data_IF_126188146334
#
_entry.id   IF_126188146334
#
_cell.length_a   1.000
_cell.length_b   1.000
_cell.length_c   1.000
_cell.angle_alpha   90.00
_cell.angle_beta   90.00
_cell.angle_gamma   90.00
#
_symmetry.space_group_name_H-M   'P 1'
#
loop_
_entity.id
_entity.type
_entity.pdbx_description
1 polymer ?
#
# COMPACT_ATOMS: atom_id res chain seq x y z
N UNK A 1 -5.97 -14.93 12.81
CA UNK A 1 -6.77 -13.12 12.66
C UNK A 1 -7.79 -13.02 13.09
N UNK A 2 -9.12 -14.38 12.93
CA UNK A 2 -10.49 -13.70 13.57
C UNK A 2 -10.73 -12.88 15.38
N UNK A 3 -9.86 -14.19 15.61
CA UNK A 3 -9.88 -13.39 17.64
C UNK A 3 -8.88 -12.20 17.63
N UNK A 4 -8.23 -11.89 17.06
CA UNK A 4 -7.46 -10.96 17.11
C UNK A 4 -8.04 -9.78 16.94
N UNK A 5 -8.73 -9.63 15.60
CA UNK A 5 -9.34 -8.78 15.08
C UNK A 5 -10.91 -8.65 16.29
N UNK A 6 -11.19 -9.18 16.92
CA UNK A 6 -12.22 -9.31 18.01
C UNK A 6 -11.90 -8.07 19.06
N UNK A 7 -10.09 -8.44 19.55
CA UNK A 7 -9.78 -7.65 20.73
C UNK A 7 -8.97 -6.59 19.85
N UNK A 8 -8.48 -6.69 18.58
CA UNK A 8 -8.41 -5.12 18.17
C UNK A 8 -9.69 -4.05 18.17
N UNK A 9 -11.08 -4.22 17.32
CA UNK A 9 -11.86 -3.52 17.83
C UNK A 9 -12.35 -2.91 19.23
N UNK A 10 -12.11 -3.23 20.25
CA UNK A 10 -12.07 -3.00 21.23
C UNK A 10 -10.89 -2.29 22.30
N UNK A 11 -10.24 -2.15 20.98
CA UNK A 11 -9.05 -0.83 21.62
C UNK A 11 -9.54 0.56 21.15
N UNK A 12 -8.66 1.02 22.18
CA UNK A 12 -8.98 3.12 22.23
C UNK A 12 -7.72 3.40 21.55
N UNK A 13 -7.77 4.38 20.44
CA UNK A 13 -7.11 5.30 19.88
C UNK A 13 -5.63 5.27 20.12
N UNK A 14 -5.27 5.06 21.57
CA UNK A 14 -3.96 5.56 21.94
C UNK A 14 -3.22 3.65 22.12
N UNK A 15 -4.07 2.96 22.36
CA UNK A 15 -3.58 1.58 22.28
C UNK A 15 -3.20 1.13 20.96
N UNK A 16 -3.99 1.52 20.12
CA UNK A 16 -3.90 1.47 18.49
C UNK A 16 -2.87 2.23 17.89
N UNK A 17 -2.19 3.29 18.58
CA UNK A 17 -1.11 4.26 18.31
C UNK A 17 0.17 4.00 19.02
N UNK A 18 0.23 2.95 20.01
CA UNK A 18 0.64 2.59 20.73
C UNK A 18 1.32 1.25 20.08
N UNK A 19 0.55 0.82 19.75
CA UNK A 19 1.19 -0.49 18.61
C UNK A 19 1.66 -0.29 17.64
N UNK A 20 0.95 0.70 17.07
CA UNK A 20 2.13 0.89 15.56
C UNK A 20 3.52 1.54 15.88
N UNK A 21 3.66 2.38 17.21
CA UNK A 21 5.02 3.13 17.33
C UNK A 21 5.71 1.58 17.68
N UNK A 22 4.98 0.86 18.00
CA UNK A 22 6.06 -0.61 18.70
C UNK A 22 6.09 -1.56 17.47
N UNK A 23 5.57 -1.46 16.71
CA UNK A 23 6.17 -2.22 15.36
C UNK A 23 6.84 -1.06 14.06
N UNK A 24 6.97 0.30 14.70
CA UNK A 24 7.93 0.51 13.80
C UNK A 24 9.77 0.52 14.65
N UNK A 25 9.32 0.72 16.08
CA UNK A 25 10.92 0.02 16.61
C UNK A 25 11.22 -1.39 16.57
N UNK A 26 9.91 -2.26 15.81
CA UNK A 26 10.17 -3.25 15.44
C UNK A 26 11.41 -3.55 14.05
N UNK A 27 10.93 -2.96 13.29
CA UNK A 27 11.02 -2.66 12.58
C UNK A 27 12.76 -2.18 12.06
N UNK A 28 12.87 -1.12 13.03
CA UNK A 28 14.40 -0.01 13.06
C UNK A 28 15.17 -1.40 14.11
N UNK A 29 14.63 -2.32 14.96
CA UNK A 29 15.60 -3.20 15.86
C UNK A 29 15.77 -4.19 14.69
N UNK A 30 15.15 -4.57 13.31
CA UNK A 30 15.11 -5.77 12.53
C UNK A 30 15.96 -5.96 11.73
N UNK A 31 16.28 -4.37 11.45
CA UNK A 31 16.86 -4.03 10.15
C UNK A 31 18.10 -4.96 9.36
N UNK A 32 19.03 -5.41 10.02
CA UNK A 32 19.56 -6.40 9.35
C UNK A 32 19.27 -7.26 8.87
N UNK A 33 18.16 -8.12 9.83
CA UNK A 33 18.00 -9.52 9.69
C UNK A 33 16.86 -9.14 8.40
N UNK A 34 16.20 -8.14 8.01
CA UNK A 34 15.79 -7.60 6.78
C UNK A 34 16.18 -7.36 5.48
N UNK A 35 17.29 -6.73 5.65
CA UNK A 35 18.15 -6.72 4.65
C UNK A 35 19.00 -8.10 4.11
N UNK A 36 19.43 -8.98 5.35
CA UNK A 36 19.98 -10.08 4.97
C UNK A 36 18.85 -10.75 4.01
N UNK A 37 17.22 -10.78 4.44
CA UNK A 37 16.46 -11.54 3.63
C UNK A 37 15.98 -11.17 2.81
N UNK A 38 16.05 -9.58 2.70
CA UNK A 38 15.24 -9.02 0.96
C UNK A 38 17.13 -9.06 -0.07
N UNK A 39 18.01 -8.93 0.72
CA UNK A 39 18.98 -9.63 -0.71
C UNK A 39 19.32 -10.93 -0.69
N UNK A 40 18.48 -11.51 -0.15
CA UNK A 40 18.21 -13.08 -1.16
C UNK A 40 17.20 -13.03 -1.84
N UNK A 41 16.12 -12.17 -1.76
CA UNK A 41 15.36 -11.89 -2.54
C UNK A 41 15.65 -11.22 -3.86
N UNK A 42 16.63 -10.31 -3.75
CA UNK A 42 17.10 -9.59 -4.94
C UNK A 42 17.75 -10.56 -5.71
N UNK A 43 18.57 -11.28 -5.27
CA UNK A 43 19.91 -12.14 -5.93
C UNK A 43 18.99 -13.10 -6.68
N UNK A 44 17.95 -13.65 -6.08
CA UNK A 44 16.79 -14.10 -7.00
C UNK A 44 16.36 -13.88 -7.59
N UNK A 45 15.38 -12.26 -7.98
CA UNK A 45 15.29 -11.46 -8.74
C UNK A 45 16.12 -11.59 -9.79
N UNK A 46 17.53 -10.79 -9.94
CA UNK A 46 18.27 -11.11 -10.71
C UNK A 46 18.63 -12.20 -11.70
N UNK A 47 18.98 -13.42 -10.62
CA UNK A 47 18.96 -14.83 -11.30
C UNK A 47 18.36 -14.87 -12.00
N UNK A 48 17.36 -14.42 -12.29
CA UNK A 48 15.68 -14.97 -12.97
C UNK A 48 15.21 -13.87 -13.79
N UNK A 49 16.49 -12.61 -13.81
CA UNK A 49 16.21 -11.71 -14.96
C UNK A 49 15.13 -11.08 -15.06
N UNK A 50 14.86 -10.41 -13.46
CA UNK A 50 13.25 -9.79 -13.35
C UNK A 50 14.24 -7.87 -13.83
N UNK A 51 13.52 -7.52 -14.14
CA UNK A 51 13.47 -6.15 -14.65
C UNK A 51 13.96 -5.35 -13.74
N UNK A 52 14.91 -4.43 -14.12
CA UNK A 52 15.83 -3.10 -12.97
C UNK A 52 14.63 -2.36 -12.34
N UNK A 53 13.64 -2.10 -13.22
CA UNK A 53 12.64 -1.35 -12.45
C UNK A 53 11.80 -2.00 -11.16
N UNK A 54 11.54 -2.95 -11.43
CA UNK A 54 10.99 -4.14 -10.49
C UNK A 54 12.33 -4.85 -9.05
N UNK A 55 13.26 -4.44 -10.03
CA UNK A 55 14.12 -4.84 -8.49
C UNK A 55 14.42 -2.99 -8.10
N UNK A 56 14.14 -2.09 -8.23
CA UNK A 56 14.64 -1.62 -7.15
C UNK A 56 13.33 -1.45 -7.00
N UNK A 57 11.71 -1.58 -7.06
CA UNK A 57 10.84 -2.10 -6.17
C UNK A 57 10.77 -2.64 -4.93
N UNK A 58 11.84 -3.72 -5.31
CA UNK A 58 11.67 -5.18 -4.34
C UNK A 58 13.34 -5.20 -3.48
N UNK A 59 13.72 -4.07 -3.75
CA UNK A 59 14.80 -3.95 -2.78
C UNK A 59 14.90 -2.86 -2.10
N UNK A 60 15.15 -2.94 -0.56
CA UNK A 60 15.19 -2.52 0.71
C UNK A 60 16.76 -2.10 0.84
N UNK A 61 16.60 -0.73 1.42
CA UNK A 61 18.07 -0.23 2.47
C UNK A 61 17.18 0.49 3.69
N UNK A 62 18.73 0.66 4.24
CA UNK A 62 18.09 1.16 6.09
C UNK A 62 17.08 2.54 5.66
N UNK A 63 17.59 3.00 4.89
CA UNK A 63 16.69 4.69 4.64
C UNK A 63 15.11 4.34 4.34
N UNK A 64 14.56 2.88 3.39
CA UNK A 64 13.61 2.69 3.29
C UNK A 64 13.39 1.79 4.12
N UNK A 65 13.89 0.98 5.30
CA UNK A 65 13.10 0.72 6.46
C UNK A 65 12.57 1.68 7.23
N UNK A 66 13.67 2.66 7.53
CA UNK A 66 13.06 3.93 7.99
C UNK A 66 12.08 4.05 7.71
N UNK A 67 11.65 4.48 6.73
CA UNK A 67 10.85 5.00 5.91
C UNK A 67 9.70 4.38 6.09
N UNK A 68 9.38 2.97 6.04
CA UNK A 68 8.56 2.31 7.02
C UNK A 68 8.21 2.37 8.25
N UNK A 69 9.15 2.04 9.16
CA UNK A 69 8.74 2.93 10.34
C UNK A 69 8.16 4.39 10.59
N UNK A 70 8.66 5.05 9.80
CA UNK A 70 8.61 6.66 9.90
C UNK A 70 7.01 6.51 9.33
N UNK A 71 6.35 5.58 7.91
CA UNK A 71 5.20 5.36 7.61
C UNK A 71 3.65 4.69 9.35
N UNK A 72 4.50 3.97 9.43
CA UNK A 72 3.40 3.61 10.78
C UNK A 72 3.61 4.61 11.91
N UNK A 73 4.61 5.54 12.50
CA UNK A 73 4.29 6.71 12.95
C UNK A 73 3.52 7.59 12.88
N UNK A 74 3.69 8.11 10.93
CA UNK A 74 2.34 8.71 10.58
C UNK A 74 0.91 8.26 10.95
N UNK A 75 0.63 7.04 10.25
CA UNK A 75 -0.37 6.03 10.52
C UNK A 75 -1.16 6.07 12.10
N UNK A 76 0.44 6.51 12.77
CA UNK A 76 -0.28 6.30 14.43
C UNK A 76 -1.16 8.12 14.58
N UNK A 77 -0.41 8.83 14.21
CA UNK A 77 -0.76 10.57 14.18
C UNK A 77 -2.36 10.80 13.51
N UNK A 78 -3.11 10.01 12.93
CA UNK A 78 -4.10 9.87 11.98
C UNK A 78 -5.24 9.68 12.85
N UNK A 79 -6.17 10.27 12.88
CA UNK A 79 -7.76 10.24 14.06
C UNK A 79 -8.00 8.98 13.74
N UNK A 80 -8.42 8.07 14.71
CA UNK A 80 -9.00 7.00 14.71
C UNK A 80 -10.78 6.95 13.72
N UNK A 81 -11.06 6.14 12.88
CA UNK A 81 -12.16 6.62 12.11
C UNK A 81 -12.88 5.55 12.87
N UNK A 82 -12.85 4.68 13.71
CA UNK A 82 -14.08 3.53 15.08
C UNK A 82 -14.15 4.50 15.62
N UNK A 83 -15.93 4.66 15.67
CA UNK A 83 -16.65 5.21 16.27
C UNK A 83 -17.32 6.91 15.82
N UNK A 84 -16.33 6.97 14.93
CA UNK A 84 -16.99 8.30 14.18
C UNK A 84 -18.36 8.22 14.15
N UNK A 85 -19.01 9.21 14.49
CA UNK A 85 -20.63 8.96 14.02
C UNK A 85 -20.35 9.85 12.64
N UNK A 86 -21.05 8.94 11.86
CA UNK A 86 -20.92 10.15 10.60
C UNK A 86 -22.40 10.83 9.89
N UNK A 87 -23.69 10.69 10.43
CA UNK A 87 -24.55 11.51 10.66
C UNK A 87 -25.83 10.79 11.85
N UNK A 88 -26.50 11.52 12.14
CA UNK A 88 -26.99 10.77 13.39
C UNK A 88 -28.97 11.71 12.49
N UNK A 89 -29.67 11.42 13.60
CA UNK A 89 -31.28 11.61 13.17
C UNK A 89 -32.15 11.18 14.09
N UNK A 90 -33.39 12.03 13.95
CA UNK A 90 -34.12 11.27 14.71
C UNK A 90 -35.77 11.23 13.66
N UNK A 91 -36.17 9.65 14.23
CA UNK A 91 -37.27 9.26 13.44
C UNK A 91 -38.72 10.12 13.80
N UNK A 92 -39.64 9.93 13.23
CA UNK A 92 -40.79 10.62 13.48
C UNK A 92 -41.52 10.24 14.82
N UNK A 93 -40.65 8.97 15.66
CA UNK A 93 -41.57 8.53 16.81
C UNK A 93 -40.28 9.13 17.71
N UNK A 94 -39.20 9.86 17.45
CA UNK A 94 -38.61 10.02 18.80
C UNK A 94 -36.96 9.44 18.74
N UNK A 95 -36.80 8.15 18.19
CA UNK A 95 -35.91 7.53 18.20
C UNK A 95 -34.95 8.48 17.24
N UNK A 96 -33.47 8.20 18.26
CA UNK A 96 -32.34 8.72 18.37
C UNK A 96 -31.39 7.26 17.47
N UNK A 97 -31.54 7.99 16.14
CA UNK A 97 -30.57 7.05 15.05
C UNK A 97 -29.26 7.54 14.76
N UNK A 98 -28.31 7.18 14.96
CA UNK A 98 -26.76 7.45 14.87
C UNK A 98 -26.47 6.28 13.39
N UNK A 99 -25.28 6.70 12.68
CA UNK A 99 -24.46 5.86 11.82
C UNK A 99 -23.18 5.80 12.10
N UNK A 100 -22.37 4.87 12.74
CA UNK A 100 -21.57 5.18 13.78
C UNK A 100 -20.16 3.92 12.32
N UNK A 101 -19.28 4.51 12.29
CA UNK A 101 -17.94 3.36 11.49
C UNK A 101 -17.52 2.31 12.74
N UNK A 102 -17.51 1.24 12.38
CA UNK A 102 -17.19 0.34 12.27
C UNK A 102 -15.46 -0.28 11.94
N UNK A 103 -15.05 -1.41 12.46
CA UNK A 103 -14.05 -1.92 11.58
C UNK A 103 -14.08 -3.33 11.06
N UNK A 104 -14.29 -3.44 9.58
CA UNK A 104 -14.71 -4.44 9.09
C UNK A 104 -14.57 -5.67 9.50
N UNK A 105 -13.00 -6.02 9.86
CA UNK A 105 -12.54 -7.45 10.67
C UNK A 105 -11.54 -8.34 10.28
N UNK A 106 -11.58 -9.06 9.15
CA UNK A 106 -10.73 -9.52 8.47
C UNK A 106 -10.29 -8.98 7.21
N UNK A 107 -8.69 -8.38 6.98
CA UNK A 107 -8.70 -7.86 5.23
C UNK A 107 -7.59 -8.43 4.91
N UNK A 108 -8.06 -9.37 3.60
CA UNK A 108 -7.01 -9.92 3.27
C UNK A 108 -6.57 -9.12 2.21
N UNK A 109 -5.21 -8.73 1.91
CA UNK A 109 -4.39 -7.96 0.73
C UNK A 109 -3.66 -8.57 0.45
N UNK A 110 -3.66 -8.94 -1.65
CA UNK A 110 -3.23 -9.49 -2.47
C UNK A 110 -2.17 -8.19 -2.78
N UNK A 111 -1.07 -8.85 -2.86
CA UNK A 111 0.18 -7.20 -3.19
C UNK A 111 1.04 -8.05 -4.17
N UNK A 112 1.66 -7.34 -5.10
CA UNK A 112 3.27 -7.42 -6.22
C UNK A 112 4.48 -7.31 -5.00
N UNK A 113 5.53 -7.62 -5.99
CA UNK A 113 6.62 -7.11 -4.96
C UNK A 113 7.00 -5.90 -4.61
N UNK A 114 6.35 -5.75 -3.66
CA UNK A 114 6.84 -4.35 -2.79
C UNK A 114 6.80 -4.75 -1.62
N UNK A 115 7.68 -4.95 -0.63
CA UNK A 115 7.93 -5.46 0.63
C UNK A 115 7.67 -4.15 1.80
N UNK A 116 7.67 -2.97 1.38
CA UNK A 116 7.06 -1.66 2.35
C UNK A 116 5.43 -1.63 2.18
N UNK A 117 5.06 -2.42 1.67
CA UNK A 117 3.52 -2.36 1.13
C UNK A 117 3.06 -3.06 2.31
N UNK A 118 3.77 -4.22 3.00
CA UNK A 118 3.44 -4.78 3.26
C UNK A 118 3.52 -4.37 5.58
N UNK A 119 4.30 -3.22 5.43
CA UNK A 119 4.07 -2.61 6.44
C UNK A 119 3.00 -1.73 6.81
N UNK A 120 2.59 -0.70 5.44
CA UNK A 120 1.52 0.29 5.15
C UNK A 120 0.48 -0.18 5.66
N UNK A 121 0.23 -1.98 4.80
CA UNK A 121 -1.37 -2.51 4.84
C UNK A 121 -1.43 -2.82 6.23
N UNK A 122 -0.57 -3.24 7.12
CA UNK A 122 -0.37 -3.87 8.65
C UNK A 122 -0.63 -2.23 9.47
N UNK A 123 -0.34 -1.21 9.16
CA UNK A 123 -0.30 -0.07 9.84
C UNK A 123 -1.64 0.34 9.71
N UNK A 124 -2.25 0.39 8.36
CA UNK A 124 -3.46 0.94 8.16
C UNK A 124 -4.88 0.12 8.94
N UNK A 125 -4.46 -1.34 8.34
CA UNK A 125 -5.53 -2.17 8.96
C UNK A 125 -5.75 -2.03 10.71
N UNK A 126 -4.36 -2.21 11.48
CA UNK A 126 -4.40 -2.05 12.80
C UNK A 126 -5.09 -0.52 13.42
N UNK A 127 -4.63 0.13 12.66
CA UNK A 127 -5.45 1.95 13.42
C UNK A 127 -6.45 1.39 13.01
N UNK A 128 -7.30 1.33 11.78
CA UNK A 128 -8.86 1.23 11.65
C UNK A 128 -9.48 -0.13 12.26
N UNK A 129 -8.69 -0.80 12.88
CA UNK A 129 -9.18 -2.00 14.28
C UNK A 129 -9.34 -3.08 13.36
N UNK A 130 -8.73 -3.80 12.54
CA UNK A 130 -8.65 -4.46 11.61
C UNK A 130 -7.75 -5.58 11.37
N UNK A 131 -7.78 -7.19 11.73
CA UNK A 131 -6.88 -7.70 11.28
C UNK A 131 -6.66 -7.33 10.04
N UNK A 132 -5.09 -8.09 9.49
CA UNK A 132 -4.73 -8.28 7.84
C UNK A 132 -3.96 -9.64 7.52
N UNK A 133 -4.65 -10.13 6.69
CA UNK A 133 -3.83 -11.36 6.02
C UNK A 133 -3.09 -11.03 4.70
N UNK A 134 -2.17 -10.73 4.56
CA UNK A 134 -0.85 -9.96 3.89
C UNK A 134 -0.30 -11.67 2.69
N UNK A 135 -1.22 -11.58 1.33
CA UNK A 135 -0.16 -12.27 0.52
C UNK A 135 0.57 -11.44 -0.50
N UNK A 136 1.56 -11.02 -0.41
CA UNK A 136 3.05 -10.65 -1.09
C UNK A 136 3.43 -11.56 -2.22
N UNK A 137 3.95 -11.13 -3.17
CA UNK A 137 4.52 -12.20 -4.20
C UNK A 137 5.66 -12.72 -3.58
N UNK A 138 5.42 -14.00 -4.39
CA UNK A 138 6.67 -14.88 -4.12
C UNK A 138 7.98 -14.34 -4.25
N UNK A 139 8.13 -13.31 -4.97
CA UNK A 139 9.55 -12.99 -5.44
C UNK A 139 10.30 -12.39 -4.35
N UNK A 140 9.14 -11.63 -3.18
CA UNK A 140 9.32 -11.01 -1.92
C UNK A 140 9.11 -11.97 -0.39
N UNK A 141 8.78 -13.00 -0.71
CA UNK A 141 8.89 -13.79 -0.12
C UNK A 141 9.41 -13.65 1.32
N UNK A 142 11.11 -13.39 1.34
CA UNK A 142 11.80 -14.23 2.52
C UNK A 142 11.96 -12.20 3.27
N UNK A 143 11.99 -11.19 2.18
CA UNK A 143 11.56 -9.86 3.24
C UNK A 143 10.15 -9.72 3.72
N UNK A 144 9.50 -10.07 2.84
CA UNK A 144 8.05 -9.95 3.63
C UNK A 144 7.94 -11.10 5.18
N UNK A 145 8.40 -12.26 5.16
CA UNK A 145 8.63 -12.60 6.40
C UNK A 145 9.38 -12.20 7.22
N UNK A 146 10.15 -11.32 7.06
CA UNK A 146 11.83 -10.62 8.08
C UNK A 146 10.87 -9.61 8.35
N UNK A 147 10.24 -8.53 7.65
CA UNK A 147 9.51 -7.60 8.01
C UNK A 147 7.88 -7.58 8.71
N UNK A 148 7.23 -8.64 8.79
CA UNK A 148 6.35 -9.48 9.60
C UNK A 148 6.64 -9.92 10.73
N UNK A 149 7.74 -10.11 10.79
CA UNK A 149 8.59 -10.88 11.88
C UNK A 149 9.06 -10.04 13.03
N UNK A 150 9.84 -8.96 12.53
CA UNK A 150 10.15 -7.76 12.93
C UNK A 150 9.01 -6.72 13.58
N UNK A 151 8.14 -6.64 12.75
CA UNK A 151 6.79 -5.68 13.38
C UNK A 151 5.96 -6.71 14.90
N UNK A 152 5.54 -8.16 14.80
CA UNK A 152 5.22 -8.97 15.55
C UNK A 152 5.93 -9.19 16.77
N UNK A 153 7.52 -8.95 16.74
CA UNK A 153 8.03 -9.20 17.54
C UNK A 153 7.74 -8.26 18.91
N UNK A 154 7.10 -6.97 18.81
CA UNK A 154 6.64 -6.33 19.78
C UNK A 154 5.02 -5.71 19.82
N UNK A 155 4.81 -6.71 19.35
CA UNK A 155 3.24 -7.27 19.32
C UNK A 155 3.08 -7.81 20.93
N UNK A 156 1.82 -7.16 21.80
CA UNK A 156 1.23 -8.31 22.36
C UNK A 156 1.04 -9.72 21.68
N UNK A 157 0.57 -10.75 22.52
CA UNK A 157 0.72 -12.12 22.47
C UNK A 157 -1.01 -12.37 21.59
N UNK A 158 -2.14 -11.42 22.16
CA UNK A 158 -3.00 -11.44 21.56
C UNK A 158 -3.57 -10.58 20.68
N UNK A 159 -2.50 -9.75 20.34
CA UNK A 159 -2.94 -8.92 19.15
C UNK A 159 -1.94 -10.00 17.40
N UNK A 160 -0.86 -10.25 17.85
CA UNK A 160 0.50 -10.78 17.27
C UNK A 160 -0.31 -11.51 16.22
N UNK A 161 -1.31 -12.36 16.27
CA UNK A 161 -1.75 -13.13 15.29
C UNK A 161 -3.26 -11.70 14.05
N UNK A 162 -3.35 -10.60 14.37
CA UNK A 162 -3.79 -9.83 13.73
C UNK A 162 -3.42 -9.00 12.28
N UNK A 163 -1.80 -9.69 12.44
CA UNK A 163 -0.71 -9.22 11.36
C UNK A 163 -0.24 -10.72 10.65
N UNK A 164 -0.67 -11.60 9.56
CA UNK A 164 -0.45 -12.62 9.10
C UNK A 164 0.12 -12.89 7.81
N UNK A 165 1.36 -13.64 7.24
CA UNK A 165 1.54 -13.70 5.97
C UNK A 165 0.67 -14.97 5.49
N UNK A 166 0.51 -14.75 4.54
CA UNK A 166 -0.33 -15.83 3.87
C UNK A 166 0.47 -16.39 2.76
N UNK A 167 0.73 -17.51 3.11
CA UNK A 167 2.47 -17.92 2.22
C UNK A 167 1.88 -19.68 1.29
N UNK A 168 2.53 -19.26 0.09
CA UNK A 168 2.10 -20.91 -0.46
C UNK A 168 2.07 -20.58 -2.03
N UNK A 169 1.65 -21.27 -2.58
CA UNK A 169 1.75 -20.76 -4.55
C UNK A 169 0.18 -19.94 -4.93
N UNK A 170 -0.56 -20.28 -6.42
CA UNK A 170 -2.03 -19.26 -6.43
C UNK A 170 -2.85 -20.23 -6.35
N UNK A 171 -2.88 -21.57 -6.06
CA UNK A 171 -3.68 -21.82 -5.28
C UNK A 171 -3.93 -21.42 -3.80
N UNK A 172 -3.20 -21.20 -2.76
CA UNK A 172 -3.71 -20.27 -1.70
C UNK A 172 -4.15 -19.07 -1.98
N UNK A 173 -3.75 -18.48 -2.73
CA UNK A 173 -4.57 -17.26 -3.36
C UNK A 173 -5.98 -17.08 -3.59
N UNK A 174 -6.23 -18.64 -4.12
CA UNK A 174 -7.41 -19.09 -4.60
C UNK A 174 -8.49 -19.45 -3.57
N UNK A 175 -8.17 -20.11 -2.62
CA UNK A 175 -8.62 -20.73 -1.30
C UNK A 175 -8.44 -19.07 -0.57
N UNK A 176 -7.87 -17.91 -0.68
CA UNK A 176 -8.21 -17.20 0.39
C UNK A 176 -9.41 -15.77 -0.55
N UNK A 177 -9.27 -15.80 -2.06
CA UNK A 177 -10.63 -15.72 -2.67
C UNK A 177 -11.50 -16.36 -2.24
N UNK A 178 -11.76 -17.18 -1.92
CA UNK A 178 -12.98 -18.19 -1.50
C UNK A 178 -13.73 -18.03 -0.40
N UNK A 179 -12.70 -17.58 0.86
CA UNK A 179 -12.50 -17.56 2.15
C UNK A 179 -13.52 -16.76 2.85
N UNK A 180 -14.97 -17.25 2.33
CA UNK A 180 -15.92 -16.54 3.13
C UNK A 180 -16.34 -16.86 4.79
N UNK A 181 -16.49 -16.04 5.12
CA UNK A 181 -16.84 -16.52 6.82
C UNK A 181 -15.18 -16.62 7.64
N UNK A 182 -14.16 -16.24 6.84
CA UNK A 182 -12.77 -15.92 7.28
C UNK A 182 -12.07 -14.60 7.33
N UNK A 183 -12.78 -14.34 5.99
CA UNK A 183 -11.98 -13.07 4.97
C UNK A 183 -13.29 -12.30 5.03
N UNK A 184 -13.44 -11.11 5.46
CA UNK A 184 -14.57 -10.05 5.30
C UNK A 184 -14.02 -8.96 4.06
N UNK A 185 -13.06 -8.82 3.80
CA UNK A 185 -12.99 -8.02 2.01
C UNK A 185 -11.60 -8.06 2.07
N UNK A 186 -11.05 -8.37 0.79
CA UNK A 186 -10.18 -8.36 -0.21
C UNK A 186 -9.94 -7.21 -0.45
N UNK A 187 -8.54 -6.42 -0.50
CA UNK A 187 -7.64 -5.38 -1.85
C UNK A 187 -6.49 -5.83 -2.16
N UNK A 188 -7.05 -6.46 -3.63
CA UNK A 188 -5.60 -6.67 -4.79
C UNK A 188 -4.57 -4.74 -4.57
N UNK A 189 -3.69 -5.27 -4.64
CA UNK A 189 -2.74 -4.31 -5.20
C UNK A 189 -1.63 -4.44 -5.86
N UNK A 190 -1.66 -4.15 -7.53
CA UNK A 190 -0.23 -4.23 -8.22
C UNK A 190 -1.09 -4.30 -9.65
N UNK A 191 -0.81 -4.45 -10.38
CA UNK A 191 -1.00 -4.35 -11.92
C UNK A 191 -2.27 -4.66 -12.08
N UNK A 192 -2.72 -4.67 -13.76
CA UNK A 192 -4.56 -4.90 -14.11
C UNK A 192 -4.91 -6.12 -13.92
N UNK A 193 -3.87 -6.89 -14.02
CA UNK A 193 -3.73 -8.19 -14.73
C UNK A 193 -4.85 -9.26 -13.12
N UNK A 194 -3.29 -8.62 -11.98
CA UNK A 194 -4.07 -9.55 -10.67
C UNK A 194 -5.42 -8.45 -10.45
N UNK A 195 -5.50 -7.71 -10.53
CA UNK A 195 -6.93 -6.91 -10.07
C UNK A 195 -7.40 -7.47 -10.76
N UNK A 196 -7.73 -7.56 -12.25
CA UNK A 196 -8.83 -8.10 -12.58
C UNK A 196 -9.30 -9.74 -12.09
N UNK A 197 -7.79 -10.55 -12.21
CA UNK A 197 -8.34 -12.01 -11.40
C UNK A 197 -8.85 -12.19 -10.32
N UNK A 198 -8.58 -11.25 -9.39
CA UNK A 198 -9.48 -10.94 -7.56
C UNK A 198 -10.69 -10.60 -7.74
N UNK A 199 -10.67 -9.85 -8.49
CA UNK A 199 -12.19 -8.47 -8.50
C UNK A 199 -13.27 -9.90 -9.56
N UNK A 200 -12.50 -10.70 -10.42
CA UNK A 200 -13.53 -11.82 -11.22
C UNK A 200 -13.41 -13.20 -10.54
N UNK A 201 -12.61 -13.78 -9.59
CA UNK A 201 -12.78 -14.46 -9.08
C UNK A 201 -12.82 -14.82 -7.53
N UNK A 202 -12.85 -13.68 -7.34
CA UNK A 202 -13.22 -13.57 -5.41
C UNK A 202 -14.92 -13.80 -4.54
N UNK A 203 -14.99 -14.69 -4.10
CA UNK A 203 -16.21 -14.82 -3.41
C UNK A 203 -16.69 -14.15 -2.01
N UNK A 204 -15.21 -13.63 -1.56
CA UNK A 204 -15.39 -12.64 -1.12
C UNK A 204 -15.20 -11.25 -1.61
N UNK A 205 -16.35 -10.01 -1.01
CA UNK A 205 -16.34 -8.52 -1.13
C UNK A 205 -14.61 -8.50 -1.62
N UNK A 206 -14.49 -7.18 -2.37
CA UNK A 206 -13.37 -6.84 -2.80
C UNK A 206 -13.76 -5.17 -3.17
N UNK A 207 -12.26 -4.45 -2.68
CA UNK A 207 -12.10 -2.98 -2.66
C UNK A 207 -11.18 -2.82 -3.93
N UNK A 208 -11.32 -2.59 -4.89
CA UNK A 208 -9.90 -2.76 -5.90
C UNK A 208 -9.58 -1.29 -7.05
N UNK A 209 -8.32 -1.40 -6.75
CA UNK A 209 -8.32 0.15 -7.34
C UNK A 209 -8.23 0.23 -9.14
N UNK A 210 -8.38 1.19 -9.65
CA UNK A 210 -8.15 1.39 -10.97
C UNK A 210 -7.14 1.64 -11.65
N UNK A 211 -6.90 1.18 -13.20
CA UNK A 211 -5.44 2.00 -13.85
C UNK A 211 -5.84 3.56 -13.55
N UNK A 212 -4.57 4.11 -12.72
CA UNK A 212 -4.45 5.57 -13.15
C UNK A 212 -3.56 6.23 -14.71
N UNK A 213 -4.28 7.13 -14.59
CA UNK A 213 -3.89 7.90 -15.93
C UNK A 213 -3.20 8.88 -15.59
N UNK A 214 -2.10 9.44 -15.12
CA UNK A 214 -1.74 10.90 -14.86
C UNK A 214 -1.74 12.01 -16.39
N UNK A 215 -2.17 12.90 -15.69
CA UNK A 215 -2.74 13.69 -16.96
C UNK A 215 -1.44 15.02 -15.69
N UNK A 216 -0.64 15.82 -17.28
CA UNK A 216 -0.45 17.01 -17.05
C UNK A 216 -1.31 18.21 -17.77
N UNK A 217 -1.90 19.38 -17.61
CA UNK A 217 -2.41 20.22 -18.50
C UNK A 217 -1.73 21.37 -18.53
N UNK A 218 -1.34 22.11 -19.57
CA UNK A 218 -0.39 22.99 -20.20
C UNK A 218 -1.48 23.86 -20.54
N UNK A 219 -2.13 25.17 -19.82
CA UNK A 219 -3.06 25.94 -20.45
C UNK A 219 -2.62 27.40 -21.15
N UNK A 220 -2.87 27.93 -21.70
CA UNK A 220 -2.48 28.91 -22.84
C UNK A 220 -1.56 29.84 -21.50
N UNK A 221 -1.99 30.53 -20.58
CA UNK A 221 -1.37 30.69 -19.52
C UNK A 221 -0.28 30.85 -18.84
N UNK A 222 0.39 28.95 -19.43
CA UNK A 222 1.21 29.13 -18.44
C UNK A 222 2.29 29.08 -18.39
N UNK A 223 3.41 29.36 -17.83
CA UNK A 223 4.90 29.64 -17.93
C UNK A 223 5.59 28.01 -18.55
N UNK A 224 5.77 28.23 -19.52
CA UNK A 224 6.40 27.02 -20.53
C UNK A 224 7.77 26.84 -19.92
N UNK A 225 8.94 27.32 -19.08
CA UNK A 225 9.51 26.76 -18.46
C UNK A 225 9.59 25.90 -17.58
N UNK A 226 8.19 26.54 -16.61
CA UNK A 226 7.85 25.94 -15.33
C UNK A 226 7.43 24.40 -15.78
N UNK A 227 6.25 24.80 -16.56
CA UNK A 227 5.60 23.32 -17.12
C UNK A 227 6.50 22.25 -17.89
N UNK A 228 7.59 22.96 -18.13
CA UNK A 228 8.90 21.68 -18.97
C UNK A 228 8.93 20.76 -17.74
N UNK A 229 9.34 21.46 -16.54
CA UNK A 229 10.63 21.43 -15.74
C UNK A 229 9.51 20.29 -14.82
N UNK A 230 8.08 20.69 -14.85
CA UNK A 230 7.37 19.80 -13.79
C UNK A 230 7.19 18.56 -14.64
N UNK A 231 6.57 18.56 -15.95
CA UNK A 231 6.70 17.79 -17.08
C UNK A 231 7.79 16.77 -17.18
N UNK A 232 9.27 16.67 -16.78
CA UNK A 232 9.99 15.99 -16.90
C UNK A 232 10.57 15.79 -15.45
N UNK A 233 10.40 16.28 -14.21
CA UNK A 233 10.20 15.55 -13.01
C UNK A 233 9.29 14.90 -13.13
N UNK A 234 8.10 14.94 -13.15
CA UNK A 234 6.90 13.79 -13.15
C UNK A 234 7.53 12.52 -14.15
N UNK A 235 7.57 12.72 -15.22
CA UNK A 235 8.28 11.59 -15.42
C UNK A 235 9.18 10.94 -15.31
N UNK A 236 10.37 11.57 -15.06
CA UNK A 236 11.60 10.93 -15.00
C UNK A 236 12.65 10.41 -13.32
N UNK A 237 11.71 11.33 -12.61
CA UNK A 237 12.18 10.90 -11.05
C UNK A 237 12.16 9.35 -10.23
N UNK A 238 11.17 9.33 -11.13
CA UNK A 238 10.89 7.87 -11.08
C UNK A 238 9.88 6.81 -11.79
N UNK A 239 9.76 6.47 -12.99
CA UNK A 239 9.02 6.39 -14.30
C UNK A 239 8.04 5.19 -14.01
N UNK A 240 8.83 4.61 -13.14
CA UNK A 240 7.70 2.70 -12.98
C UNK A 240 6.37 2.92 -11.95
N UNK A 241 6.26 4.10 -11.09
CA UNK A 241 5.13 4.56 -10.22
C UNK A 241 4.11 4.68 -10.76
N UNK A 242 3.16 4.59 -9.95
CA UNK A 242 1.62 5.02 -10.38
C UNK A 242 1.26 6.50 -10.56
N UNK A 243 1.99 7.44 -10.22
CA UNK A 243 1.96 8.47 -10.32
C UNK A 243 2.95 9.25 -11.09
N UNK A 244 3.70 8.48 -12.13
CA UNK A 244 4.49 9.30 -13.14
C UNK A 244 3.64 9.49 -14.25
N UNK A 245 3.60 10.38 -15.09
CA UNK A 245 2.97 11.10 -15.42
C UNK A 245 3.03 10.23 -17.09
N UNK A 246 1.86 10.27 -17.59
CA UNK A 246 1.22 9.14 -18.70
C UNK A 246 1.14 10.30 -19.70
N UNK A 247 0.12 11.32 -19.63
CA UNK A 247 -0.45 12.35 -20.92
C UNK A 247 -0.06 13.93 -20.55
N UNK A 248 0.25 14.50 -21.67
CA UNK A 248 0.17 15.97 -21.57
C UNK A 248 -0.30 16.51 -22.49
N UNK A 249 -1.11 17.10 -21.80
CA UNK A 249 -2.27 17.98 -22.34
C UNK A 249 -2.19 19.87 -23.18
N UNK A 250 -2.04 20.11 -23.98
CA UNK A 250 -1.31 21.36 -24.43
C UNK A 250 -1.91 22.34 -25.42
N UNK A 251 -2.66 23.45 -24.47
CA UNK A 251 -3.25 24.35 -25.26
C UNK A 251 -2.99 24.14 -26.77
N UNK A 252 -3.85 24.92 -27.37
CA UNK A 252 -3.39 24.62 -28.87
C UNK A 252 -2.70 26.91 -28.76
N UNK A 253 -2.40 26.99 -28.85
CA UNK A 253 -1.97 28.54 -28.71
C UNK A 253 -0.40 28.82 -27.71
N UNK A 254 -0.16 27.65 -27.05
CA UNK A 254 1.47 27.70 -26.91
C UNK A 254 1.94 26.05 -27.11
N UNK A 255 1.40 25.50 -28.18
CA UNK A 255 1.90 24.37 -28.50
C UNK A 255 2.94 24.04 -29.19
N UNK A 256 3.59 24.74 -29.89
CA UNK A 256 4.62 24.89 -30.26
C UNK A 256 5.78 24.96 -29.83
N UNK A 257 5.80 25.75 -28.79
CA UNK A 257 6.75 26.17 -27.55
C UNK A 257 7.06 25.27 -26.56
N UNK A 258 5.94 24.99 -26.16
CA UNK A 258 5.99 23.88 -24.59
C UNK A 258 6.68 22.54 -25.40
N UNK A 259 5.67 21.90 -25.78
CA UNK A 259 6.46 20.69 -26.74
C UNK A 259 7.47 20.93 -27.89
N UNK A 260 8.13 21.53 -28.62
CA UNK A 260 9.74 21.46 -28.56
C UNK A 260 10.74 21.54 -27.00
N UNK A 261 10.62 22.81 -26.39
CA UNK A 261 10.87 22.57 -25.19
C UNK A 261 11.14 21.44 -24.25
N UNK A 262 9.80 20.47 -24.18
CA UNK A 262 9.77 19.32 -23.86
C UNK A 262 10.34 18.26 -24.44
N UNK A 263 10.25 18.47 -26.05
CA UNK A 263 10.82 17.04 -26.47
C UNK A 263 12.68 17.60 -26.41
N UNK A 264 13.01 18.45 -26.58
CA UNK A 264 14.35 18.51 -26.76
C UNK A 264 14.81 18.50 -24.79
N UNK A 265 14.22 18.70 -24.11
CA UNK A 265 14.83 18.39 -23.04
C UNK A 265 14.64 17.28 -22.96
N UNK A 266 13.77 16.14 -23.04
CA UNK A 266 13.39 14.58 -23.01
C UNK A 266 14.88 14.03 -23.69
N UNK A 267 14.79 14.20 -25.13
CA UNK A 267 16.28 13.81 -26.22
C UNK A 267 17.82 13.93 -25.73
N UNK A 268 17.79 15.14 -24.56
CA UNK A 268 18.84 15.55 -24.12
C UNK A 268 19.30 14.55 -23.08
N UNK A 269 18.63 14.01 -22.15
CA UNK A 269 18.57 12.92 -20.90
C UNK A 269 18.48 12.14 -20.46
N UNK A 270 18.02 11.38 -21.64
CA UNK A 270 17.83 9.99 -22.08
C UNK A 270 19.07 9.34 -22.99
N UNK A 271 20.05 8.67 -21.73
CA UNK A 271 21.07 7.79 -22.69
C UNK A 271 20.94 7.08 -23.89
#
# INVERSE_FOLDING_TARGET
ARSAATVLRRLRRIDKDDLLAAMGIGLRKGVDEILTANGADVDRGRDAGMDEALLDRLTLTPERIEGMAVGLEGVAHLDDPVGEVVRGWHTPLGVKVEQVRVPIGVIGIIYEARPNVTSDAAGICLKSGNACLLRGSSSALESNRAVIAAMRSRLPEEIREAVQLVEGGHEVTDELMAARGYVDLLIPRGGAGLINAVVTGAKVPVIQTGTGNCHLVIDVSADVEMAVNIAVNAKTQRPSVCNAIETVLVHRGIADSAVRSSVSYTHLTLP
#
